data_IF_899806597250
#
_entry.id   IF_899806597250
#
_cell.length_a   1.000
_cell.length_b   1.000
_cell.length_c   1.000
_cell.angle_alpha   90.00
_cell.angle_beta   90.00
_cell.angle_gamma   90.00
#
_symmetry.space_group_name_H-M   'P 1'
#
loop_
_entity.id
_entity.type
_entity.pdbx_description
1 polymer ?
#
# COMPACT_ATOMS: atom_id res chain seq x y z
N UNK A 1 -4.06 15.50 11.02
CA UNK A 1 -4.34 14.71 11.84
C UNK A 1 -4.80 13.29 11.13
N UNK A 2 -3.50 12.28 11.54
CA UNK A 2 -4.05 11.22 10.95
C UNK A 2 -5.21 10.52 11.21
N UNK A 3 -5.60 9.70 10.11
CA UNK A 3 -7.07 9.47 10.28
C UNK A 3 -7.12 8.64 10.96
N UNK A 4 -8.03 8.29 11.27
CA UNK A 4 -8.52 7.37 12.64
C UNK A 4 -9.69 5.85 11.91
N UNK A 5 -9.80 6.22 10.82
CA UNK A 5 -10.66 5.37 10.29
C UNK A 5 -10.04 5.10 8.30
N UNK A 6 -10.03 3.80 7.92
CA UNK A 6 -9.97 4.08 6.34
C UNK A 6 -10.40 4.63 5.25
N UNK A 7 -9.76 5.16 4.21
CA UNK A 7 -9.75 5.97 3.33
C UNK A 7 -9.50 5.75 2.63
N UNK A 8 -10.23 5.96 1.45
CA UNK A 8 -9.47 5.96 0.00
C UNK A 8 -9.29 7.32 -0.58
N UNK A 9 -8.00 7.22 -1.50
CA UNK A 9 -7.52 8.21 -2.25
C UNK A 9 -7.16 7.62 -3.75
N UNK A 10 -7.24 9.54 -4.12
CA UNK A 10 -6.33 8.54 -5.91
C UNK A 10 -5.04 8.89 -5.78
N UNK A 11 -3.65 8.37 -5.86
CA UNK A 11 -2.33 8.66 -6.46
C UNK A 11 -2.00 10.21 -6.03
N UNK A 12 -2.40 10.50 -6.85
CA UNK A 12 -2.17 12.42 -6.98
C UNK A 12 -2.62 13.15 -5.64
N UNK A 13 -4.05 12.81 -5.28
CA UNK A 13 -4.16 13.09 -3.44
C UNK A 13 -3.44 12.35 -2.39
N UNK A 14 -3.29 11.20 -2.59
CA UNK A 14 -1.98 10.60 -1.73
C UNK A 14 -0.81 11.21 -1.77
N UNK A 15 -0.17 11.47 -2.68
CA UNK A 15 1.55 12.40 -3.15
C UNK A 15 0.82 14.07 -3.37
N UNK A 16 -0.04 14.64 -2.35
CA UNK A 16 -0.58 15.83 -2.31
C UNK A 16 0.47 16.79 -2.56
N UNK A 17 1.76 16.30 -1.82
CA UNK A 17 2.84 17.04 -2.51
C UNK A 17 4.08 17.47 -3.74
N UNK A 18 2.98 16.41 -4.05
CA UNK A 18 3.82 16.23 -5.67
C UNK A 18 4.35 14.74 -6.29
N UNK A 19 4.38 14.07 -6.95
CA UNK A 19 4.79 13.21 -7.68
C UNK A 19 5.48 12.13 -6.83
N UNK A 20 7.32 13.62 -6.26
CA UNK A 20 8.20 12.92 -5.80
C UNK A 20 7.84 12.09 -4.24
N UNK A 21 6.51 12.89 -3.38
CA UNK A 21 6.87 12.06 -2.13
C UNK A 21 6.21 10.44 -2.55
N UNK A 22 5.64 10.20 -3.62
CA UNK A 22 5.58 8.89 -3.85
C UNK A 22 7.40 8.30 -4.56
N UNK A 23 7.67 8.79 -5.63
CA UNK A 23 8.65 7.99 -6.34
C UNK A 23 10.17 8.34 -5.04
N UNK A 24 10.06 8.97 -3.84
CA UNK A 24 11.47 8.65 -3.02
C UNK A 24 11.00 7.61 -1.94
N UNK A 25 11.78 7.03 -1.53
CA UNK A 25 11.50 5.69 -0.31
C UNK A 25 11.12 6.46 0.81
N UNK A 26 10.05 6.12 1.23
CA UNK A 26 9.70 6.43 2.44
C UNK A 26 8.54 5.30 2.92
N UNK A 27 8.59 4.99 4.59
CA UNK A 27 7.20 4.35 5.10
C UNK A 27 6.27 5.09 5.54
N UNK A 28 4.78 4.47 5.39
CA UNK A 28 3.61 5.16 5.64
C UNK A 28 3.36 4.41 7.38
N UNK A 29 2.36 5.12 8.59
CA UNK A 29 2.11 4.85 9.24
C UNK A 29 0.74 3.52 9.03
N UNK A 30 0.26 3.80 7.82
CA UNK A 30 -1.07 2.89 7.75
C UNK A 30 -0.56 1.74 6.75
N UNK A 31 -1.39 0.61 6.76
CA UNK A 31 -1.14 -0.12 5.79
C UNK A 31 -1.96 0.68 4.59
N UNK A 32 -1.52 0.64 3.19
CA UNK A 32 -2.15 1.09 2.15
C UNK A 32 -2.18 -0.33 1.05
N UNK A 33 -3.33 -0.35 0.25
CA UNK A 33 -3.46 -1.08 -0.94
C UNK A 33 -3.65 -0.40 -1.71
N UNK A 34 -2.92 -0.30 -3.01
CA UNK A 34 -2.79 0.56 -4.00
C UNK A 34 -3.11 -0.18 -5.44
N UNK A 35 -4.16 -0.02 -5.92
CA UNK A 35 -4.63 -0.67 -7.05
C UNK A 35 -4.18 0.37 -8.16
N UNK A 36 -3.53 0.17 -9.52
CA UNK A 36 -3.40 0.88 -10.45
C UNK A 36 -4.03 0.44 -11.72
N UNK A 37 -4.77 1.33 -12.27
CA UNK A 37 -5.38 1.56 -13.33
C UNK A 37 -5.26 1.92 -14.36
N UNK A 38 -4.32 2.81 -14.80
CA UNK A 38 -3.54 3.42 -15.63
C UNK A 38 -2.67 3.56 -15.68
N UNK A 39 -1.18 3.46 -17.03
CA UNK A 39 0.02 3.63 -16.37
C UNK A 39 0.59 2.43 -16.14
N UNK A 40 2.34 2.38 -16.55
CA UNK A 40 3.60 1.68 -16.04
C UNK A 40 4.47 2.35 -15.59
N UNK A 41 5.34 1.65 -14.58
CA UNK A 41 6.63 2.22 -14.18
C UNK A 41 6.92 1.00 -13.23
N UNK A 42 7.32 1.32 -12.29
CA UNK A 42 8.63 0.62 -11.07
C UNK A 42 8.21 1.05 -9.30
N UNK A 43 8.12 -0.19 -8.40
CA UNK A 43 8.27 0.45 -7.84
C UNK A 43 9.44 -0.06 -6.57
N UNK A 44 9.85 -0.28 -5.41
CA UNK A 44 10.50 -0.47 -4.48
C UNK A 44 9.87 -0.80 -3.40
N UNK A 45 9.81 -1.97 -3.10
CA UNK A 45 8.63 -2.45 -1.72
C UNK A 45 9.94 -3.22 -1.33
N UNK A 46 9.90 -2.98 -0.19
CA UNK A 46 10.77 -3.78 1.25
C UNK A 46 12.05 -4.15 0.54
N UNK A 47 12.77 -3.22 -0.28
CA UNK A 47 13.75 -3.40 -0.74
C UNK A 47 14.19 -3.82 -2.30
N UNK A 48 12.86 -4.40 -2.59
CA UNK A 48 13.04 -5.07 -3.84
C UNK A 48 12.39 -4.21 -4.97
N UNK A 49 13.16 -4.48 -6.23
CA UNK A 49 12.60 -3.22 -7.41
C UNK A 49 11.92 -4.66 -8.19
N UNK A 50 10.28 -4.21 -8.36
CA UNK A 50 9.42 -4.41 -9.49
C UNK A 50 8.97 -3.82 -10.25
N UNK A 51 8.63 -4.21 -11.73
CA UNK A 51 7.58 -3.41 -12.52
C UNK A 51 6.80 -3.56 -12.47
N UNK A 52 5.81 -2.23 -12.26
CA UNK A 52 4.58 -2.45 -12.20
C UNK A 52 3.70 -1.67 -13.14
N UNK A 53 2.16 -1.87 -13.52
CA UNK A 53 1.32 -1.55 -14.20
C UNK A 53 -0.18 -1.72 -14.23
N UNK A 54 -0.74 -1.28 -14.95
CA UNK A 54 -2.11 -1.55 -14.91
C UNK A 54 -2.64 -2.98 -14.60
N UNK A 55 -4.02 -2.82 -13.61
CA UNK A 55 -4.08 -4.11 -12.83
C UNK A 55 -3.37 -4.55 -12.06
N UNK A 56 -2.29 -3.86 -11.11
CA UNK A 56 -1.56 -4.30 -10.63
C UNK A 56 -1.88 -3.94 -9.34
N UNK A 57 -2.17 -4.79 -7.79
CA UNK A 57 -2.31 -4.27 -6.77
C UNK A 57 -1.41 -4.17 -5.96
N UNK A 58 -0.68 -3.64 -5.31
CA UNK A 58 0.57 -3.50 -4.29
C UNK A 58 -0.25 -3.22 -3.10
N UNK A 59 0.09 -4.31 -1.94
CA UNK A 59 -0.09 -4.52 -0.61
C UNK A 59 1.16 -3.90 0.11
N UNK A 60 0.92 -3.05 0.77
CA UNK A 60 2.04 -2.69 1.62
C UNK A 60 1.64 -2.22 3.37
N UNK A 61 2.17 -3.12 3.62
CA UNK A 61 1.65 -3.11 5.15
C UNK A 61 2.48 -1.85 5.86
N UNK A 62 2.12 -1.03 7.13
CA UNK A 62 2.32 -0.30 7.74
C UNK A 62 3.77 -0.51 8.43
N UNK A 63 4.87 0.84 7.76
CA UNK A 63 6.27 1.01 8.26
C UNK A 63 6.63 0.46 7.12
N UNK A 64 6.64 -0.68 6.23
CA UNK A 64 7.30 -1.17 5.10
C UNK A 64 7.82 -0.38 4.38
N UNK A 65 9.17 0.02 4.33
CA UNK A 65 9.77 1.73 3.24
C UNK A 65 9.43 0.74 1.88
N UNK A 66 8.62 1.56 0.81
CA UNK A 66 8.43 1.62 -0.47
C UNK A 66 8.77 2.56 -1.40
N UNK A 67 8.56 3.06 -2.46
CA UNK A 67 8.68 3.54 -3.75
C UNK A 67 7.71 3.30 -4.59
N UNK A 68 6.70 4.53 -5.48
CA UNK A 68 6.01 3.84 -6.66
C UNK A 68 6.48 5.34 -7.69
N UNK A 69 7.00 4.85 -8.80
CA UNK A 69 6.56 5.56 -9.92
C UNK A 69 5.58 4.94 -11.19
N UNK A 70 4.94 5.55 -11.55
CA UNK A 70 3.71 5.11 -12.35
C UNK A 70 4.13 6.10 -13.70
N UNK A 71 5.20 6.44 -13.35
CA UNK A 71 4.74 7.93 -14.59
C UNK A 71 4.12 9.01 -14.36
N UNK A 72 3.86 10.07 -15.47
CA UNK A 72 3.07 11.17 -15.49
C UNK A 72 1.95 11.20 -15.81
N UNK A 73 1.43 9.97 -16.60
CA UNK A 73 0.06 9.80 -16.60
C UNK A 73 -0.49 8.69 -15.70
N UNK A 74 0.13 8.22 -14.99
CA UNK A 74 -0.09 7.02 -14.16
C UNK A 74 -1.63 7.65 -13.43
N UNK A 75 -2.46 6.50 -12.89
CA UNK A 75 -3.46 6.42 -12.25
C UNK A 75 -3.73 5.62 -11.49
N UNK A 76 -4.24 5.62 -10.26
CA UNK A 76 -4.96 4.92 -9.23
C UNK A 76 -5.12 4.70 -8.06
N UNK A 77 -5.63 4.11 -7.33
CA UNK A 77 -6.46 4.25 -6.24
C UNK A 77 -5.73 3.85 -5.02
N UNK A 78 -5.64 4.64 -3.70
CA UNK A 78 -4.98 4.47 -2.37
C UNK A 78 -5.95 4.00 -1.67
N UNK A 79 -6.22 3.00 -0.93
CA UNK A 79 -6.81 2.50 0.66
C UNK A 79 -5.83 2.47 1.36
N UNK A 80 -6.09 3.08 2.32
CA UNK A 80 -4.85 3.29 3.67
C UNK A 80 -6.09 2.80 4.97
N UNK A 81 -5.11 2.29 5.68
CA UNK A 81 -5.93 1.35 6.49
C UNK A 81 -4.82 1.55 7.72
N UNK A 82 -5.74 2.68 8.87
CA UNK A 82 -4.93 2.19 10.21
C UNK A 82 -4.42 1.01 10.69
N UNK A 83 -3.67 0.40 11.51
CA UNK A 83 -2.84 -0.72 11.92
C UNK A 83 -4.24 -0.61 13.17
N UNK A 84 -4.50 -2.45 13.43
CA UNK A 84 -5.18 -2.39 15.05
C UNK A 84 -6.48 -2.59 14.58
N UNK A 85 -7.59 -2.20 13.14
CA UNK A 85 -8.76 -2.55 13.03
C UNK A 85 -9.12 -3.75 12.94
N UNK A 86 -10.51 -3.99 12.60
CA UNK A 86 -10.91 -5.34 12.11
C UNK A 86 -10.61 -5.97 10.54
N UNK A 87 -9.66 -4.93 9.76
CA UNK A 87 -8.85 -5.50 8.70
C UNK A 87 -7.85 -6.35 8.75
N UNK A 88 -8.01 -7.45 8.59
CA UNK A 88 -6.56 -8.28 8.68
C UNK A 88 -5.57 -8.19 7.13
N UNK A 89 -4.73 -7.59 7.28
CA UNK A 89 -3.89 -7.16 6.11
C UNK A 89 -2.70 -7.57 6.55
N UNK A 90 -2.18 -8.77 5.55
CA UNK A 90 -1.04 -9.12 5.29
C UNK A 90 0.23 -8.61 5.85
N UNK A 91 1.26 -8.91 6.56
CA UNK A 91 1.92 -8.85 7.18
C UNK A 91 3.14 -8.59 6.45
N UNK A 92 3.56 -8.84 5.30
CA UNK A 92 4.23 -9.03 4.63
C UNK A 92 4.14 -8.14 2.86
N UNK A 93 4.93 -7.26 2.50
CA UNK A 93 4.02 -6.64 1.32
C UNK A 93 3.51 -7.70 -0.05
N UNK A 94 2.77 -7.35 -0.65
CA UNK A 94 2.41 -8.21 -1.83
C UNK A 94 2.25 -7.48 -3.03
N UNK A 95 2.13 -7.99 -4.14
CA UNK A 95 2.33 -7.66 -5.30
C UNK A 95 1.30 -8.49 -6.39
N UNK A 96 0.01 -8.64 -6.28
CA UNK A 96 -0.76 -9.63 -7.33
C UNK A 96 -0.61 -8.04 -8.83
N UNK A 97 -0.64 -9.37 -9.44
CA UNK A 97 -1.05 -9.38 -11.27
C UNK A 97 -2.28 -9.50 -11.46
N UNK A 98 -3.22 -8.65 -11.20
CA UNK A 98 -4.84 -9.61 -11.23
C UNK A 98 -5.04 -9.68 -12.73
N UNK A 99 -4.87 -11.00 -13.35
CA UNK A 99 -5.27 -11.22 -14.94
C UNK A 99 -6.37 -11.93 -14.76
N UNK A 100 -6.64 -12.12 -13.88
CA UNK A 100 -8.90 -12.69 -14.01
C UNK A 100 -9.54 -10.90 -13.58
N UNK A 101 -10.36 -11.38 -14.52
CA UNK A 101 -11.35 -10.25 -14.60
C UNK A 101 -12.38 -10.21 -13.64
N UNK A 102 -12.62 -11.24 -12.87
CA UNK A 102 -13.59 -11.34 -12.25
C UNK A 102 -12.96 -10.62 -10.44
N UNK A 103 -11.94 -11.16 -10.25
CA UNK A 103 -11.07 -10.20 -9.29
C UNK A 103 -11.36 -9.06 -9.13
N UNK A 104 -10.34 -8.67 -11.41
CA UNK A 104 -10.18 -6.90 -11.12
C UNK A 104 -12.15 -6.45 -10.96
N UNK A 105 -12.56 -7.19 -11.05
CA UNK A 105 -14.14 -6.51 -11.03
C UNK A 105 -14.46 -6.25 -9.87
N UNK A 106 -14.29 -7.68 -9.21
CA UNK A 106 -14.72 -7.53 -7.13
C UNK A 106 -13.63 -6.65 -6.63
N UNK A 107 -12.69 -6.24 -6.98
CA UNK A 107 -11.80 -5.15 -6.26
C UNK A 107 -12.32 -3.85 -7.05
N UNK A 108 -12.48 -3.64 -8.20
CA UNK A 108 -13.00 -2.08 -8.48
C UNK A 108 -14.45 -2.34 -8.06
N UNK A 109 -15.38 -2.97 -7.57
CA UNK A 109 -16.63 -2.57 -7.17
C UNK A 109 -16.33 -2.41 -5.27
N UNK A 110 -15.54 -3.04 -4.67
CA UNK A 110 -15.08 -2.87 -3.23
C UNK A 110 -15.11 -1.70 -3.06
N UNK A 111 -13.80 -0.76 -3.67
CA UNK A 111 -13.24 0.40 -4.00
C UNK A 111 -14.16 1.63 -4.59
N UNK A 112 -15.33 1.57 -5.59
CA UNK A 112 -16.28 2.20 -5.87
C UNK A 112 -17.40 2.04 -4.75
N UNK A 113 -17.79 1.40 -3.89
CA UNK A 113 -18.54 1.94 -2.92
C UNK A 113 -18.10 2.49 -1.85
N UNK A 114 -16.54 2.11 -1.66
CA UNK A 114 -15.83 3.19 -0.67
C UNK A 114 -16.14 4.19 -1.19
N UNK A 115 -15.96 5.04 -2.24
CA UNK A 115 -15.48 6.17 -2.94
C UNK A 115 -17.09 6.71 -2.91
N UNK A 116 -18.46 6.07 -3.28
CA UNK A 116 -19.58 6.40 -2.70
C UNK A 116 -19.86 6.72 -1.14
N UNK A 117 -19.31 6.18 -0.45
CA UNK A 117 -19.51 5.99 0.78
C UNK A 117 -18.74 7.59 1.77
N UNK A 118 -17.48 7.48 1.14
CA UNK A 118 -17.19 9.02 1.79
C UNK A 118 -17.29 10.59 0.84
N UNK A 119 -18.17 10.23 -0.68
CA UNK A 119 -18.28 11.84 -1.05
C UNK A 119 -19.46 11.67 -0.76
N UNK A 120 -20.78 11.01 0.02
CA UNK A 120 -21.71 10.87 0.57
C UNK A 120 -21.84 11.12 2.06
N UNK A 121 -20.87 11.24 2.79
CA UNK A 121 -20.72 11.46 3.74
C UNK A 121 -21.94 11.29 4.73
N UNK A 122 -22.27 10.30 4.90
CA UNK A 122 -24.00 10.05 5.56
C UNK A 122 -23.25 9.55 7.50
N UNK A 123 -23.78 9.68 7.86
CA UNK A 123 -24.03 9.05 9.44
C UNK A 123 -23.58 7.91 9.23
N UNK A 124 -22.69 7.24 10.13
CA UNK A 124 -21.59 6.43 10.37
C UNK A 124 -20.68 5.92 9.28
N UNK A 125 -20.05 6.97 8.55
CA UNK A 125 -18.99 6.77 8.12
C UNK A 125 -17.91 5.78 8.26
N UNK A 126 -17.25 6.25 9.27
CA UNK A 126 -16.44 5.15 9.96
C UNK A 126 -16.34 3.85 10.24
N UNK A 127 -17.58 3.18 10.83
CA UNK A 127 -18.40 1.88 10.75
C UNK A 127 -18.43 1.88 9.10
N UNK A 128 -19.22 2.46 8.43
CA UNK A 128 -19.42 2.00 6.77
C UNK A 128 -17.54 1.62 6.26
N UNK A 129 -16.93 2.44 6.44
CA UNK A 129 -15.42 1.97 5.66
C UNK A 129 -14.37 1.22 6.16
N UNK A 130 -14.83 0.38 7.99
CA UNK A 130 -14.15 -0.21 8.70
C UNK A 130 -14.35 -1.50 7.91
N UNK A 131 -16.51 -1.66 7.55
CA UNK A 131 -16.91 -2.69 6.93
C UNK A 131 -16.23 -3.04 5.69
N UNK A 132 -16.08 -1.81 4.95
CA UNK A 132 -15.18 -2.10 3.84
C UNK A 132 -13.61 -2.60 3.63
N UNK A 133 -13.28 -2.49 4.67
CA UNK A 133 -11.81 -2.39 5.19
C UNK A 133 -11.83 -4.00 5.23
N UNK A 134 -12.76 -4.62 6.09
CA UNK A 134 -12.61 -6.15 6.18
C UNK A 134 -13.24 -6.82 5.12
N UNK A 135 -13.95 -6.38 4.22
CA UNK A 135 -14.47 -6.73 2.78
C UNK A 135 -13.06 -7.17 2.12
N UNK A 136 -12.78 -5.90 2.01
CA UNK A 136 -11.08 -5.97 1.14
C UNK A 136 -10.32 -6.94 1.57
N UNK A 137 -9.81 -6.83 2.97
CA UNK A 137 -9.58 -8.22 3.56
C UNK A 137 -9.29 -9.50 3.31
N UNK A 138 -10.98 -9.59 3.05
CA UNK A 138 -11.62 -10.97 2.70
C UNK A 138 -10.85 -11.22 1.31
N UNK A 139 -11.51 -10.32 0.32
CA UNK A 139 -11.16 -10.66 -0.73
C UNK A 139 -9.69 -10.95 -1.50
N UNK A 140 -8.67 -9.86 -0.29
CA UNK A 140 -7.41 -9.65 -0.92
C UNK A 140 -6.50 -11.40 0.06
N UNK A 141 -7.34 -12.03 0.79
CA UNK A 141 -6.62 -13.10 1.14
C UNK A 141 -7.06 -14.04 0.41
N UNK A 142 -8.21 -14.36 0.12
CA UNK A 142 -8.86 -15.09 -1.25
C UNK A 142 -7.54 -15.12 -2.58
N UNK A 143 -7.71 -13.67 -3.16
CA UNK A 143 -6.87 -13.59 -4.12
C UNK A 143 -5.34 -14.07 -3.58
N UNK A 144 -4.76 -14.00 -2.69
CA UNK A 144 -3.39 -14.57 -2.28
C UNK A 144 -3.13 -15.77 -2.41
N UNK A 145 -4.38 -16.90 -2.04
CA UNK A 145 -4.78 -18.13 -2.22
C UNK A 145 -4.12 -18.87 -3.60
N UNK A 146 -4.80 -18.32 -4.28
CA UNK A 146 -5.36 -18.22 -5.96
C UNK A 146 -3.65 -17.74 -6.71
N UNK A 147 -3.46 -16.77 -6.03
CA UNK A 147 -2.00 -16.12 -6.77
C UNK A 147 -0.48 -16.86 -6.07
N UNK A 148 -0.69 -17.90 -5.56
CA UNK A 148 0.53 -18.56 -4.58
C UNK A 148 2.01 -19.06 -6.13
N UNK A 149 1.84 -18.69 -6.66
CA UNK A 149 2.48 -19.11 -8.01
C UNK A 149 3.38 -17.80 -8.50
N UNK A 150 3.04 -16.64 -8.07
CA UNK A 150 3.30 -15.43 -8.33
C UNK A 150 4.01 -14.58 -7.16
N UNK A 151 4.31 -15.37 -5.72
CA UNK A 151 4.81 -14.80 -4.92
C UNK A 151 5.85 -14.67 -4.89
N UNK A 152 6.80 -13.12 -4.25
CA UNK A 152 8.16 -13.28 -4.62
C UNK A 152 8.96 -13.75 -3.42
N UNK A 153 10.43 -14.49 -4.01
CA UNK A 153 10.96 -14.78 -3.32
C UNK A 153 11.25 -14.34 -1.48
N UNK A 154 11.10 -15.31 -0.71
CA UNK A 154 11.10 -14.80 0.39
C UNK A 154 12.96 -13.40 0.88
N UNK A 155 12.51 -12.31 1.25
CA UNK A 155 13.23 -11.42 1.58
C UNK A 155 14.78 -11.73 1.84
N UNK A 156 15.93 -12.04 1.08
CA UNK A 156 17.11 -12.40 1.71
C UNK A 156 17.55 -11.53 3.07
N UNK A 157 18.56 -12.22 3.63
CA UNK A 157 19.19 -11.82 5.10
C UNK A 157 19.50 -10.04 4.71
N UNK A 158 20.42 -9.71 3.50
CA UNK A 158 20.70 -8.30 3.31
C UNK A 158 19.24 -7.28 2.99
N UNK A 159 18.44 -8.29 2.40
CA UNK A 159 17.21 -7.37 2.12
C UNK A 159 16.18 -6.91 3.24
N UNK A 160 16.14 -7.66 4.29
CA UNK A 160 15.74 -7.62 5.55
C UNK A 160 16.64 -6.47 6.59
N UNK A 161 18.08 -6.30 6.97
CA UNK A 161 18.73 -5.49 7.47
C UNK A 161 18.86 -4.46 6.45
N UNK A 162 18.79 -3.87 5.18
CA UNK A 162 18.59 -2.69 4.08
C UNK A 162 16.82 -2.40 5.06
N UNK A 163 15.98 -3.13 4.95
CA UNK A 163 15.13 -2.41 5.59
C UNK A 163 14.84 -2.32 6.93
N UNK A 164 15.04 -3.29 7.83
CA UNK A 164 15.44 -2.22 9.01
C UNK A 164 16.10 -1.30 9.21
N UNK A 165 17.46 -1.12 9.14
CA UNK A 165 18.03 0.40 8.61
C UNK A 165 17.35 1.16 8.29
N UNK A 166 16.94 1.39 6.67
CA UNK A 166 15.99 2.24 6.20
C UNK A 166 14.80 3.27 7.73
N UNK A 167 14.56 2.07 8.21
CA UNK A 167 13.24 2.19 9.12
C UNK A 167 14.00 2.87 10.75
N UNK A 168 14.77 2.35 10.93
CA UNK A 168 15.90 3.17 12.06
C UNK A 168 16.10 4.40 12.04
N UNK A 169 16.49 4.73 10.27
CA UNK A 169 17.32 6.20 9.97
C UNK A 169 15.63 6.86 10.03
N UNK A 170 14.54 6.61 9.29
CA UNK A 170 13.77 7.07 9.56
C UNK A 170 12.78 8.02 10.58
N UNK A 171 12.95 6.51 11.10
CA UNK A 171 12.67 7.10 12.54
C UNK A 171 13.57 7.98 13.45
N UNK A 172 14.57 7.96 13.36
CA UNK A 172 15.83 8.89 14.17
C UNK A 172 16.29 9.48 13.38
N UNK A 173 16.09 10.45 12.18
CA UNK A 173 17.06 11.11 11.36
C UNK A 173 16.63 12.84 12.01
N UNK A 174 15.56 12.87 12.88
CA UNK A 174 15.78 14.03 12.76
C UNK A 174 16.49 14.56 14.59
N UNK A 175 16.81 13.57 15.26
CA UNK A 175 17.69 13.23 16.55
C UNK A 175 19.09 13.87 16.08
N UNK A 176 19.40 13.67 14.98
CA UNK A 176 21.14 13.68 14.58
C UNK A 176 21.84 12.76 15.41
N UNK A 177 21.61 11.55 15.37
CA UNK A 177 22.15 10.14 15.61
C UNK A 177 23.33 9.89 14.55
N UNK A 178 24.41 9.87 15.19
CA UNK A 178 25.90 9.60 14.28
C UNK A 178 25.27 7.56 13.36
N UNK A 179 25.79 8.02 12.13
CA UNK A 179 25.64 6.80 11.50
C UNK A 179 26.12 5.30 12.06
N UNK A 180 27.33 5.39 13.07
CA UNK A 180 27.84 4.31 13.73
C UNK A 180 26.71 4.05 14.59
N UNK A 181 25.80 4.19 15.01
CA UNK A 181 24.75 4.34 15.97
C UNK A 181 23.83 2.96 15.40
N UNK A 182 23.75 3.05 14.42
CA UNK A 182 22.38 2.22 13.43
C UNK A 182 23.45 1.18 13.27
N UNK A 183 24.29 0.94 13.39
CA UNK A 183 25.10 -0.51 13.31
C UNK A 183 25.87 -1.33 14.17
N UNK A 184 25.00 -1.10 15.66
CA UNK A 184 24.61 -1.73 16.78
C UNK A 184 23.54 -2.74 16.82
#
# INVERSE_FOLDING_TARGET
MPSTYPRLSTLAQWSSAGPWQAELPHSCPHHALIWITRGQGRALIGGVRRGVGVHNALVIPAGTLFALDVGRQGFGLVFEIPPGGAALMPDEPQHLRLRDVQAQAELTAILDAMQREQNTARPFLDEAMNAHAALLSVWLRRTMIDHTDDRPARPTAAQRLVTAYAALIERDYRTGKPMADYAR
#
